data_IF_422358526827
#
_entry.id   IF_422358526827
#
_cell.length_a   1.000
_cell.length_b   1.000
_cell.length_c   1.000
_cell.angle_alpha   90.00
_cell.angle_beta   90.00
_cell.angle_gamma   90.00
#
_symmetry.space_group_name_H-M   'P 1'
#
loop_
_entity.id
_entity.type
_entity.pdbx_description
1 polymer ?
#
# COMPACT_ATOMS: atom_id res chain seq x y z
N UNK A 1 -26.89 18.37 12.15
CA UNK A 1 -25.83 17.17 12.21
C UNK A 1 -25.60 17.09 13.70
N UNK A 2 -26.04 15.73 13.85
CA UNK A 2 -25.61 15.34 15.27
C UNK A 2 -23.57 14.90 15.44
N UNK A 3 -23.49 15.71 16.68
CA UNK A 3 -21.75 16.26 16.35
C UNK A 3 -21.03 15.61 17.43
N UNK A 4 -20.77 14.37 17.13
CA UNK A 4 -19.66 13.39 18.41
C UNK A 4 -18.92 14.57 19.25
N UNK A 5 -19.41 14.79 20.41
CA UNK A 5 -18.59 15.35 21.45
C UNK A 5 -17.14 14.13 21.77
N UNK A 6 -16.14 15.24 21.35
CA UNK A 6 -14.45 14.06 21.55
C UNK A 6 -13.70 15.36 22.71
N UNK A 7 -13.24 14.63 23.52
CA UNK A 7 -12.41 15.22 24.17
C UNK A 7 -10.85 14.92 24.32
N UNK A 8 -9.78 14.95 23.84
CA UNK A 8 -8.97 15.04 24.00
C UNK A 8 -8.15 14.98 25.04
N UNK A 9 -7.41 14.17 25.75
CA UNK A 9 -6.46 14.57 27.15
C UNK A 9 -5.99 15.56 27.02
N UNK A 10 -4.53 15.17 25.25
CA UNK A 10 -3.98 16.81 25.56
C UNK A 10 -4.29 17.11 24.05
N UNK A 11 -4.23 18.74 24.47
CA UNK A 11 -4.73 19.13 23.07
C UNK A 11 -3.55 19.86 22.38
N UNK A 12 -3.50 19.74 21.03
CA UNK A 12 -2.64 20.49 20.32
C UNK A 12 -2.33 21.80 20.58
N UNK A 13 -1.29 22.79 20.74
CA UNK A 13 -1.02 23.67 21.37
C UNK A 13 -1.46 24.43 19.13
N UNK A 14 -0.61 24.01 18.65
CA UNK A 14 -0.46 24.25 17.03
C UNK A 14 -2.12 24.05 16.45
N UNK A 15 -3.04 23.17 16.77
CA UNK A 15 -4.40 22.84 15.86
C UNK A 15 -4.99 22.31 17.31
N UNK A 16 -5.95 23.48 18.15
CA UNK A 16 -6.87 22.80 19.07
C UNK A 16 -8.32 22.19 19.37
N UNK A 17 -8.32 22.12 17.51
CA UNK A 17 -9.02 21.77 17.15
C UNK A 17 -9.25 20.14 16.17
N UNK A 18 -7.87 19.63 16.52
CA UNK A 18 -7.33 18.39 16.09
C UNK A 18 -8.17 17.24 16.84
N UNK A 19 -8.92 16.37 16.21
CA UNK A 19 -9.01 15.53 16.93
C UNK A 19 -8.34 13.81 15.92
N UNK A 20 -7.75 13.25 17.36
CA UNK A 20 -6.76 12.09 16.47
C UNK A 20 -8.38 10.92 15.90
N UNK A 21 -8.03 10.35 14.22
CA UNK A 21 -9.12 9.34 13.72
C UNK A 21 -9.17 8.43 14.84
N UNK A 22 -8.64 8.15 15.56
CA UNK A 22 -8.85 6.93 16.37
C UNK A 22 -9.77 7.13 17.79
N UNK A 23 -9.71 8.04 18.03
CA UNK A 23 -10.42 8.38 18.98
C UNK A 23 -12.64 8.86 18.63
N UNK A 24 -12.34 9.73 17.40
CA UNK A 24 -13.22 9.77 16.63
C UNK A 24 -14.45 8.45 16.29
N UNK A 25 -13.11 7.65 16.25
CA UNK A 25 -14.22 6.09 15.46
C UNK A 25 -14.36 5.68 16.51
N UNK A 26 -13.45 5.65 17.47
CA UNK A 26 -14.20 4.92 18.78
C UNK A 26 -15.43 5.46 19.50
N UNK A 27 -15.40 6.53 19.55
CA UNK A 27 -16.82 7.48 20.13
C UNK A 27 -17.86 7.03 19.20
N UNK A 28 -17.53 7.37 17.56
CA UNK A 28 -18.64 6.52 16.72
C UNK A 28 -19.46 5.04 16.84
N UNK A 29 -18.48 4.28 17.19
CA UNK A 29 -18.95 3.00 17.55
C UNK A 29 -19.34 2.49 18.70
N UNK A 30 -19.20 3.55 19.88
CA UNK A 30 -19.66 3.74 20.92
C UNK A 30 -20.75 4.48 20.76
N UNK A 31 -21.55 5.21 20.09
CA UNK A 31 -22.71 6.18 19.96
C UNK A 31 -23.56 4.51 19.13
N UNK A 32 -22.87 4.23 17.95
CA UNK A 32 -23.74 3.24 17.29
C UNK A 32 -24.37 2.04 18.16
N UNK A 33 -23.31 1.48 18.85
CA UNK A 33 -23.60 0.42 19.78
C UNK A 33 -24.59 0.62 20.57
N UNK A 34 -24.96 1.76 21.17
CA UNK A 34 -25.24 2.51 22.33
C UNK A 34 -27.14 2.73 21.76
N UNK A 35 -26.95 3.19 20.41
CA UNK A 35 -28.29 3.18 19.46
C UNK A 35 -29.30 2.27 19.63
N UNK A 36 -29.10 1.37 20.07
CA UNK A 36 -30.51 -0.07 20.30
C UNK A 36 -30.43 -0.83 19.27
N UNK A 37 -29.79 -0.19 18.03
CA UNK A 37 -30.72 -1.17 16.77
C UNK A 37 -29.11 -0.67 15.88
N UNK A 38 -27.90 -1.09 16.29
CA UNK A 38 -27.08 -1.11 15.73
C UNK A 38 -26.83 -2.10 14.42
N UNK A 39 -26.34 -1.74 12.96
CA UNK A 39 -26.38 -2.35 11.48
C UNK A 39 -24.66 -2.79 11.32
N UNK A 40 -24.72 -4.19 11.49
CA UNK A 40 -23.66 -4.53 11.36
C UNK A 40 -22.40 -4.32 9.76
N UNK A 41 -22.01 -3.80 9.68
CA UNK A 41 -21.09 -3.82 8.19
C UNK A 41 -19.53 -4.06 7.94
N UNK A 42 -19.73 -4.93 7.01
CA UNK A 42 -18.34 -5.47 6.52
C UNK A 42 -17.95 -4.75 5.21
N UNK A 43 -16.39 -4.19 4.97
CA UNK A 43 -15.93 -3.51 4.21
C UNK A 43 -14.49 -4.28 3.44
N UNK A 44 -14.53 -5.16 2.55
CA UNK A 44 -13.98 -6.27 2.31
C UNK A 44 -13.54 -6.08 0.82
N UNK A 45 -11.96 -5.29 0.99
CA UNK A 45 -10.90 -5.29 -0.52
C UNK A 45 -10.54 -6.64 -0.77
N UNK A 46 -10.56 -6.58 -2.24
CA UNK A 46 -9.81 -7.50 -2.98
C UNK A 46 -8.93 -7.53 -3.60
N UNK A 47 -7.54 -8.03 -3.56
CA UNK A 47 -6.65 -7.50 -4.69
C UNK A 47 -6.07 -8.47 -5.77
N UNK A 48 -4.98 -8.22 -5.93
CA UNK A 48 -4.74 -9.62 -6.99
C UNK A 48 -4.61 -10.86 -6.24
N UNK A 49 -4.60 -12.23 -7.43
CA UNK A 49 -5.00 -13.39 -6.89
C UNK A 49 -5.62 -13.75 -5.87
N UNK A 50 -6.57 -12.44 -5.80
CA UNK A 50 -8.11 -13.14 -5.13
C UNK A 50 -7.66 -13.03 -3.49
N UNK A 51 -6.80 -12.43 -3.22
CA UNK A 51 -6.57 -12.20 -1.42
C UNK A 51 -7.75 -11.00 -1.03
N UNK A 52 -8.20 -11.16 -0.05
CA UNK A 52 -8.77 -10.15 0.78
C UNK A 52 -9.18 -9.90 1.99
N UNK A 53 -8.97 -9.12 2.13
CA UNK A 53 -8.56 -7.94 3.61
C UNK A 53 -10.40 -7.93 3.51
N UNK A 54 -10.79 -8.15 5.23
CA UNK A 54 -12.18 -8.14 5.64
C UNK A 54 -11.87 -7.16 6.87
N UNK A 55 -12.49 -6.18 7.15
CA UNK A 55 -12.86 -5.30 8.09
C UNK A 55 -14.29 -5.06 8.23
N UNK A 56 -14.98 -5.74 9.53
CA UNK A 56 -16.17 -6.03 10.32
C UNK A 56 -16.41 -4.69 11.56
N UNK A 57 -17.49 -3.94 11.24
CA UNK A 57 -17.68 -3.00 12.38
C UNK A 57 -19.16 -2.68 12.32
N UNK A 58 -19.78 -1.62 13.40
CA UNK A 58 -21.04 -1.03 13.27
C UNK A 58 -21.41 0.07 12.64
N UNK A 59 -22.23 0.32 12.90
CA UNK A 59 -22.75 2.02 12.19
C UNK A 59 -24.01 1.74 12.98
N UNK A 60 -24.48 3.51 13.01
CA UNK A 60 -25.52 3.85 13.15
C UNK A 60 -27.19 3.29 12.37
N UNK A 61 -27.93 3.21 12.84
CA UNK A 61 -29.49 2.85 12.20
C UNK A 61 -29.25 3.41 10.62
N UNK A 62 -29.67 2.67 9.70
CA UNK A 62 -29.26 3.17 8.24
C UNK A 62 -30.22 4.02 7.97
N UNK A 63 -30.59 4.77 8.43
CA UNK A 63 -31.69 5.91 7.93
C UNK A 63 -31.24 7.50 7.61
N UNK A 64 -31.98 8.30 6.78
CA UNK A 64 -31.11 9.10 6.27
C UNK A 64 -30.42 10.50 7.45
N UNK A 65 -31.48 10.45 8.68
CA UNK A 65 -30.91 11.33 9.51
C UNK A 65 -29.33 10.95 10.05
N UNK A 66 -29.17 9.27 10.30
CA UNK A 66 -27.50 9.33 10.52
C UNK A 66 -26.56 9.38 9.02
N UNK A 67 -27.22 8.86 7.97
CA UNK A 67 -26.56 8.86 6.60
C UNK A 67 -25.28 9.49 6.53
N UNK A 68 -25.19 10.50 6.54
CA UNK A 68 -23.84 11.51 6.36
C UNK A 68 -22.63 11.28 7.76
N UNK A 69 -23.24 11.01 8.96
CA UNK A 69 -22.47 11.02 10.27
C UNK A 69 -21.58 9.11 9.69
N UNK A 70 -22.74 8.09 9.31
CA UNK A 70 -22.21 6.84 8.53
C UNK A 70 -21.42 7.00 7.50
N UNK A 71 -21.69 7.44 6.62
CA UNK A 71 -21.07 7.86 5.58
C UNK A 71 -19.73 8.25 6.20
N UNK A 72 -19.71 9.48 6.46
CA UNK A 72 -18.05 10.21 7.19
C UNK A 72 -17.42 9.12 8.04
N UNK A 73 -18.12 8.30 8.43
CA UNK A 73 -16.80 6.77 9.18
C UNK A 73 -16.74 6.07 8.31
N UNK A 74 -17.53 5.41 7.49
CA UNK A 74 -16.85 4.14 6.61
C UNK A 74 -16.21 5.02 5.52
N UNK A 75 -16.46 6.03 4.97
CA UNK A 75 -15.71 6.24 3.82
C UNK A 75 -14.22 6.82 4.65
N UNK A 76 -13.84 7.29 5.67
CA UNK A 76 -12.43 7.41 6.09
C UNK A 76 -11.69 6.14 6.51
N UNK A 77 -12.88 4.99 6.76
CA UNK A 77 -12.06 3.62 7.05
C UNK A 77 -11.24 2.82 5.57
N UNK A 78 -12.67 3.09 4.54
CA UNK A 78 -12.41 3.11 3.44
C UNK A 78 -11.19 3.50 2.64
N UNK A 79 -11.24 4.85 2.92
CA UNK A 79 -9.50 5.36 2.10
C UNK A 79 -8.41 4.60 3.32
N UNK A 80 -8.62 4.78 4.65
CA UNK A 80 -7.37 4.14 5.22
C UNK A 80 -7.17 2.68 4.94
N UNK A 81 -7.85 1.93 4.53
CA UNK A 81 -8.02 0.23 4.20
C UNK A 81 -7.19 0.33 2.57
N UNK A 82 -8.06 0.93 1.97
CA UNK A 82 -7.36 1.15 0.34
C UNK A 82 -5.66 1.61 0.44
N UNK A 83 -5.18 2.49 1.37
CA UNK A 83 -3.27 2.90 1.34
C UNK A 83 -3.07 1.86 2.25
N UNK A 84 -3.44 1.71 2.64
CA UNK A 84 -2.43 0.21 4.24
C UNK A 84 -2.66 -1.15 3.71
N UNK A 85 -4.03 -1.60 2.87
CA UNK A 85 -4.05 -3.13 2.15
C UNK A 85 -3.73 -2.95 0.72
N UNK A 86 -4.31 -1.84 -0.12
CA UNK A 86 -4.59 -1.89 -1.17
C UNK A 86 -6.04 -2.82 -1.66
N UNK A 87 -6.07 -2.92 -2.67
CA UNK A 87 -7.33 -3.32 -3.78
C UNK A 87 -8.01 -2.87 -4.43
N UNK A 88 -8.64 -3.06 -5.68
CA UNK A 88 -9.41 -2.79 -6.82
C UNK A 88 -10.71 -3.18 -6.89
N UNK A 89 -11.33 -4.21 -5.68
CA UNK A 89 -12.61 -4.27 -5.62
C UNK A 89 -12.65 -3.91 -4.01
N UNK A 90 -13.85 -2.99 -3.72
CA UNK A 90 -14.74 -2.91 -2.59
C UNK A 90 -15.80 -3.10 -2.06
N UNK A 91 -16.16 -4.41 -1.09
CA UNK A 91 -17.72 -5.35 -1.16
C UNK A 91 -18.04 -4.69 -0.07
N UNK A 92 -19.32 -4.13 0.24
CA UNK A 92 -20.02 -3.67 1.06
C UNK A 92 -21.23 -3.94 1.55
N UNK A 93 -21.15 -4.81 2.58
CA UNK A 93 -21.67 -6.01 3.09
C UNK A 93 -22.53 -5.03 4.64
N UNK A 94 -24.10 -5.35 4.17
CA UNK A 94 -24.98 -4.40 5.55
C UNK A 94 -25.35 -3.09 5.47
N UNK A 95 -25.13 -2.13 4.17
CA UNK A 95 -25.55 -1.11 4.13
C UNK A 95 -25.47 -1.17 2.36
N UNK A 96 -26.82 -1.19 1.72
CA UNK A 96 -26.40 -0.80 0.23
C UNK A 96 -26.82 0.82 -0.33
N UNK A 97 -27.32 1.53 0.71
CA UNK A 97 -27.19 2.88 0.79
C UNK A 97 -25.75 3.17 0.67
N UNK A 98 -25.03 3.30 1.90
CA UNK A 98 -23.39 3.68 1.93
C UNK A 98 -22.76 2.79 0.74
N UNK A 99 -23.07 1.79 0.26
CA UNK A 99 -22.15 0.91 -1.10
C UNK A 99 -22.28 1.90 -1.74
N UNK A 100 -23.25 2.27 -2.51
CA UNK A 100 -24.38 2.86 -3.13
C UNK A 100 -23.62 4.47 -3.65
N UNK A 101 -23.11 5.16 -2.40
CA UNK A 101 -22.36 6.56 -1.87
C UNK A 101 -21.09 6.44 -2.31
N UNK A 102 -20.67 5.76 -1.93
CA UNK A 102 -19.08 4.93 -2.26
C UNK A 102 -18.76 4.65 -3.20
N UNK A 103 -19.66 3.97 -4.06
CA UNK A 103 -19.41 4.12 -5.46
C UNK A 103 -19.36 5.18 -6.33
N UNK A 104 -20.39 6.15 -5.92
CA UNK A 104 -20.20 7.21 -6.79
C UNK A 104 -18.98 7.92 -6.02
N UNK A 105 -18.45 8.30 -5.03
CA UNK A 105 -17.59 8.77 -4.54
C UNK A 105 -15.86 7.97 -5.18
N UNK A 106 -16.08 7.02 -5.16
CA UNK A 106 -14.88 6.63 -5.92
C UNK A 106 -15.35 6.07 -7.51
N UNK A 107 -14.75 7.45 -7.91
CA UNK A 107 -15.43 6.90 -9.71
C UNK A 107 -14.93 7.72 -10.16
N UNK A 108 -14.72 8.47 -11.51
CA UNK A 108 -13.65 9.01 -12.37
C UNK A 108 -14.05 10.38 -12.15
N UNK A 109 -15.64 10.45 -11.88
CA UNK A 109 -15.79 12.02 -11.42
C UNK A 109 -16.26 12.70 -10.12
N UNK A 110 -15.74 11.36 -9.10
CA UNK A 110 -16.53 11.39 -7.72
C UNK A 110 -15.40 12.15 -7.12
N UNK A 111 -15.06 12.32 -5.80
CA UNK A 111 -14.51 12.94 -4.87
C UNK A 111 -13.10 12.65 -4.84
N UNK A 112 -13.32 10.74 -4.66
CA UNK A 112 -11.84 10.08 -4.90
C UNK A 112 -11.75 9.70 -5.72
N UNK A 113 -11.73 10.54 -7.12
CA UNK A 113 -10.92 10.37 -8.53
C UNK A 113 -9.65 9.84 -8.33
N UNK A 114 -8.87 10.63 -7.94
CA UNK A 114 -7.54 10.26 -7.50
C UNK A 114 -7.26 9.04 -7.29
N UNK A 115 -7.81 8.45 -5.52
CA UNK A 115 -8.00 7.08 -5.46
C UNK A 115 -8.20 5.91 -6.51
N UNK A 116 -9.42 6.15 -7.01
CA UNK A 116 -9.96 5.74 -7.88
C UNK A 116 -9.13 5.28 -9.06
N UNK A 117 -8.41 6.18 -9.49
CA UNK A 117 -7.41 5.87 -10.72
C UNK A 117 -6.02 5.24 -10.20
N UNK A 118 -5.62 5.47 -9.07
CA UNK A 118 -4.48 4.63 -8.17
C UNK A 118 -4.45 3.56 -8.17
N UNK A 119 -5.91 3.01 -7.47
CA UNK A 119 -6.31 1.71 -6.98
C UNK A 119 -6.67 0.84 -7.73
N UNK A 120 -7.55 1.43 -8.83
CA UNK A 120 -7.83 0.80 -10.00
C UNK A 120 -6.14 0.35 -11.00
N UNK A 121 -6.71 1.55 -12.44
CA UNK A 121 -5.55 1.45 -13.01
C UNK A 121 -4.12 1.23 -13.02
N UNK A 122 -4.20 2.12 -12.15
CA UNK A 122 -2.22 2.40 -12.02
C UNK A 122 -1.82 1.26 -11.05
N UNK A 123 -2.17 0.82 -10.20
CA UNK A 123 -1.74 -0.32 -9.39
C UNK A 123 -2.36 -1.57 -9.62
N UNK A 124 -3.56 -1.87 -9.64
CA UNK A 124 -3.96 -3.23 -10.53
C UNK A 124 -4.28 -3.52 -11.74
N UNK A 125 -4.23 -2.64 -12.57
CA UNK A 125 -4.23 -2.77 -14.01
C UNK A 125 -6.24 -2.93 -14.54
N UNK A 126 -6.79 -2.48 -13.14
CA UNK A 126 -7.95 -3.11 -13.47
C UNK A 126 -8.80 -1.87 -13.16
N UNK A 127 -10.23 -1.28 -13.30
CA UNK A 127 -11.29 -0.65 -13.21
C UNK A 127 -11.45 -1.00 -11.52
N UNK A 128 -11.01 -0.04 -10.44
CA UNK A 128 -11.98 0.32 -9.33
C UNK A 128 -13.32 -0.11 -9.30
N UNK A 129 -13.79 -1.00 -8.43
CA UNK A 129 -14.96 -1.38 -8.39
C UNK A 129 -16.10 -0.91 -6.83
N UNK A 130 -17.05 -0.84 -6.94
CA UNK A 130 -17.94 -1.51 -5.61
C UNK A 130 -19.00 -1.78 -5.61
N UNK A 131 -19.19 -2.49 -4.64
CA UNK A 131 -20.00 -3.95 -4.92
C UNK A 131 -20.81 -3.42 -3.53
N UNK A 132 -22.19 -4.48 -3.82
CA UNK A 132 -23.02 -4.58 -2.31
C UNK A 132 -23.41 -5.78 -2.13
N UNK A 133 -23.37 -5.98 -0.77
CA UNK A 133 -24.17 -7.34 -0.26
C UNK A 133 -24.91 -7.51 0.79
N UNK A 134 -25.90 -8.58 1.18
CA UNK A 134 -25.33 -8.44 3.41
C UNK A 134 -24.78 -8.68 3.77
N UNK A 135 -24.56 -8.91 4.74
CA UNK A 135 -23.44 -8.60 5.89
C UNK A 135 -22.82 -10.02 5.89
N UNK A 136 -23.88 -11.17 5.82
CA UNK A 136 -23.69 -12.89 6.06
C UNK A 136 -23.23 -12.76 4.75
N UNK A 137 -23.27 -12.32 3.34
CA UNK A 137 -22.87 -12.78 1.84
C UNK A 137 -21.37 -12.09 1.67
N UNK A 138 -21.24 -11.20 2.90
CA UNK A 138 -19.61 -10.60 2.61
C UNK A 138 -18.51 -11.73 2.47
N UNK A 139 -17.61 -11.59 1.48
CA UNK A 139 -16.39 -12.56 1.54
C UNK A 139 -16.03 -12.54 2.42
N UNK A 140 -15.54 -13.64 2.84
CA UNK A 140 -14.49 -13.89 4.07
C UNK A 140 -13.35 -13.62 3.91
N UNK A 141 -12.45 -13.02 4.50
CA UNK A 141 -10.96 -12.49 5.09
C UNK A 141 -10.24 -13.71 4.31
N UNK A 142 -9.18 -13.90 3.25
CA UNK A 142 -7.98 -14.50 2.36
C UNK A 142 -7.22 -14.29 2.05
N UNK A 143 -5.77 -13.75 3.08
CA UNK A 143 -4.98 -13.51 3.01
C UNK A 143 -3.92 -14.64 3.21
N UNK A 144 -2.71 -14.67 2.11
CA UNK A 144 -1.74 -15.84 1.99
C UNK A 144 -0.45 -15.08 2.56
N UNK A 145 0.04 -15.00 3.56
CA UNK A 145 1.48 -15.08 3.85
C UNK A 145 2.55 -16.22 3.76
N UNK A 146 3.70 -15.72 2.97
CA UNK A 146 4.90 -16.63 2.59
C UNK A 146 5.87 -15.88 3.34
N UNK A 147 6.21 -16.37 4.69
CA UNK A 147 7.51 -16.16 5.14
C UNK A 147 8.87 -15.63 4.29
N UNK A 148 9.26 -14.35 4.07
CA UNK A 148 10.25 -14.62 2.82
C UNK A 148 11.38 -13.83 3.90
N UNK A 149 11.91 -13.74 5.21
CA UNK A 149 12.68 -13.45 6.52
C UNK A 149 13.01 -14.50 6.88
N UNK A 150 14.40 -13.95 7.93
CA UNK A 150 15.05 -14.80 8.11
C UNK A 150 16.58 -15.75 8.17
N UNK A 151 16.42 -15.65 6.47
CA UNK A 151 17.33 -16.78 6.18
C UNK A 151 19.45 -15.95 6.34
N UNK A 152 20.13 -16.09 7.03
CA UNK A 152 21.18 -15.30 7.83
C UNK A 152 22.36 -15.78 7.63
N UNK A 153 22.10 -17.35 6.63
CA UNK A 153 22.95 -18.20 6.82
C UNK A 153 23.51 -17.54 5.22
N UNK A 154 25.06 -18.03 4.81
CA UNK A 154 25.39 -18.06 3.76
C UNK A 154 25.84 -16.46 3.06
N UNK A 155 26.08 -16.12 1.92
CA UNK A 155 26.53 -14.56 1.57
C UNK A 155 25.33 -14.12 0.98
N UNK A 156 24.57 -12.86 1.70
CA UNK A 156 23.42 -12.22 0.75
C UNK A 156 24.01 -10.66 0.96
N UNK A 157 23.12 -10.29 -0.01
CA UNK A 157 23.33 -8.45 -0.52
C UNK A 157 22.02 -8.17 0.26
N UNK A 158 21.62 -7.05 1.01
CA UNK A 158 20.93 -5.93 0.85
C UNK A 158 20.65 -4.42 0.25
N UNK A 159 19.47 -4.52 -0.25
CA UNK A 159 19.73 -2.70 -0.53
C UNK A 159 18.39 -2.18 -0.40
N UNK A 160 18.42 -0.53 -0.38
CA UNK A 160 17.20 -0.15 -0.10
C UNK A 160 17.73 1.31 -1.61
N UNK A 161 16.63 1.03 -2.21
CA UNK A 161 16.10 2.14 -2.97
C UNK A 161 15.46 3.61 -2.69
N UNK A 162 16.01 4.39 -1.89
CA UNK A 162 15.72 5.79 -1.37
C UNK A 162 15.62 6.63 -2.89
N UNK A 163 14.61 7.82 -2.24
CA UNK A 163 14.85 9.06 -3.81
C UNK A 163 15.86 9.93 -3.46
N UNK A 164 16.87 9.83 -2.58
CA UNK A 164 17.98 10.68 -2.35
C UNK A 164 19.21 10.16 -2.25
N UNK A 165 19.03 8.42 -2.06
CA UNK A 165 20.31 7.83 -1.89
C UNK A 165 19.78 6.12 -1.77
N UNK A 166 20.78 5.51 -2.57
CA UNK A 166 20.86 3.95 -2.46
C UNK A 166 21.66 3.53 -1.05
N UNK A 167 21.06 2.84 -0.91
CA UNK A 167 21.61 1.77 0.28
C UNK A 167 22.44 0.51 -0.31
N UNK A 168 23.15 -0.18 0.13
CA UNK A 168 23.82 -1.54 0.17
C UNK A 168 24.34 -2.38 1.02
N UNK A 169 24.48 -3.36 1.38
CA UNK A 169 24.88 -3.98 2.24
C UNK A 169 25.27 -5.11 2.22
N UNK A 170 26.96 -5.94 2.17
CA UNK A 170 27.04 -7.43 2.09
C UNK A 170 27.10 -7.89 3.80
N UNK A 171 26.56 -9.21 3.40
CA UNK A 171 26.08 -9.98 4.96
C UNK A 171 26.68 -11.13 4.53
N UNK A 172 27.26 -11.87 5.42
CA UNK A 172 28.08 -12.98 5.49
C UNK A 172 27.63 -13.78 7.18
N UNK A 173 26.73 -14.93 6.74
CA UNK A 173 26.40 -15.60 8.68
C UNK A 173 25.88 -14.85 8.98
N UNK A 174 24.83 -13.87 8.75
CA UNK A 174 24.56 -12.79 9.62
C UNK A 174 25.11 -12.17 9.94
N UNK A 175 26.50 -11.56 9.91
CA UNK A 175 27.08 -10.23 10.03
C UNK A 175 27.31 -9.67 8.69
N UNK A 176 27.04 -8.30 8.99
CA UNK A 176 27.58 -7.00 7.98
C UNK A 176 29.09 -7.05 7.45
N UNK A 177 29.49 -7.28 6.89
CA UNK A 177 30.62 -7.25 6.25
C UNK A 177 30.95 -5.79 5.82
N UNK A 178 30.17 -5.80 4.93
CA UNK A 178 30.26 -4.08 4.06
C UNK A 178 28.78 -3.49 4.58
N UNK A 179 28.85 -1.91 4.26
CA UNK A 179 27.72 -1.13 3.91
C UNK A 179 28.29 -0.04 3.44
N UNK A 180 26.96 0.51 2.65
CA UNK A 180 27.70 2.05 2.31
C UNK A 180 26.26 2.57 1.61
N UNK A 181 26.26 3.95 1.63
CA UNK A 181 25.15 4.94 1.00
C UNK A 181 25.71 5.45 0.12
N UNK A 182 24.77 5.74 -1.14
CA UNK A 182 25.80 6.58 -2.06
C UNK A 182 24.37 7.69 -2.66
N UNK A 183 24.76 8.55 -2.52
CA UNK A 183 23.73 9.76 -3.44
C UNK A 183 23.52 9.53 -4.37
N UNK A 184 22.37 9.86 -4.82
CA UNK A 184 21.80 9.86 -6.56
C UNK A 184 20.58 10.64 -6.52
N UNK A 185 19.77 11.11 -7.66
CA UNK A 185 19.04 11.85 -7.89
C UNK A 185 17.96 10.89 -8.90
N UNK A 186 16.72 10.25 -8.86
CA UNK A 186 16.07 9.41 -9.47
C UNK A 186 15.07 9.73 -9.90
N UNK A 187 14.63 10.98 -9.14
CA UNK A 187 13.33 11.27 -9.18
C UNK A 187 13.00 12.44 -10.53
N UNK A 188 14.23 13.13 -11.13
CA UNK A 188 14.02 13.93 -12.36
C UNK A 188 14.97 13.25 -13.15
N UNK A 189 14.98 12.36 -13.14
CA UNK A 189 15.81 11.08 -14.50
C UNK A 189 14.71 10.68 -15.31
N UNK A 190 14.41 11.30 -16.86
CA UNK A 190 13.55 10.19 -17.67
C UNK A 190 14.44 9.03 -18.10
N UNK A 191 15.71 8.90 -18.26
CA UNK A 191 16.42 7.26 -18.52
C UNK A 191 16.35 6.60 -17.40
N UNK A 192 15.74 5.52 -18.31
CA UNK A 192 15.85 4.15 -17.25
C UNK A 192 17.32 3.37 -17.10
N UNK A 193 18.28 3.88 -18.03
CA UNK A 193 19.96 3.68 -17.74
C UNK A 193 20.56 4.05 -16.47
N UNK A 194 20.10 5.47 -16.29
CA UNK A 194 20.76 6.20 -15.14
C UNK A 194 20.26 5.08 -13.89
N UNK A 195 18.62 5.01 -13.33
CA UNK A 195 18.61 4.27 -12.76
C UNK A 195 19.29 2.65 -12.33
N UNK A 196 19.31 2.10 -13.91
CA UNK A 196 19.95 0.42 -13.84
C UNK A 196 21.40 0.79 -13.42
N UNK A 197 22.22 1.74 -13.71
CA UNK A 197 23.63 1.78 -13.87
C UNK A 197 23.86 2.29 -12.07
N UNK A 198 22.93 2.80 -11.74
CA UNK A 198 23.00 2.86 -10.34
C UNK A 198 22.56 2.17 -9.78
N UNK A 199 21.76 1.26 -9.71
CA UNK A 199 21.40 -0.06 -8.84
C UNK A 199 22.60 -1.14 -9.23
N UNK A 200 23.08 -1.20 -10.21
CA UNK A 200 24.36 -2.03 -10.32
C UNK A 200 25.29 -1.94 -9.81
N UNK A 201 25.57 -0.66 -10.14
CA UNK A 201 26.83 -0.04 -9.21
C UNK A 201 27.18 -0.35 -7.69
N UNK A 202 25.98 -0.66 -6.90
CA UNK A 202 26.02 -0.49 -5.51
C UNK A 202 25.83 -2.12 -5.22
N UNK A 203 25.50 -2.89 -6.12
CA UNK A 203 25.31 -3.98 -5.95
C UNK A 203 26.45 -4.69 -6.09
N UNK A 204 27.38 -4.24 -7.35
CA UNK A 204 28.39 -4.64 -7.64
C UNK A 204 29.59 -4.51 -6.48
N UNK A 205 29.79 -3.34 -5.78
CA UNK A 205 30.50 -3.18 -4.77
C UNK A 205 29.80 -4.00 -3.48
N UNK A 206 28.82 -3.99 -3.29
CA UNK A 206 28.59 -5.31 -2.32
C UNK A 206 29.14 -6.88 -2.45
N UNK A 207 28.68 -6.85 -3.86
CA UNK A 207 29.46 -8.14 -4.51
C UNK A 207 31.06 -8.89 -4.32
N UNK A 208 31.78 -7.41 -4.25
CA UNK A 208 33.02 -7.63 -4.59
C UNK A 208 33.35 -7.96 -3.02
N UNK A 209 32.62 -7.23 -2.29
CA UNK A 209 33.28 -8.19 -0.68
C UNK A 209 32.65 -9.79 -0.23
N UNK A 210 32.00 -10.02 -0.67
CA UNK A 210 31.41 -11.67 -0.53
C UNK A 210 32.33 -12.78 -1.65
N UNK A 211 32.63 -13.79 -1.11
CA UNK A 211 33.55 -14.88 -1.90
C UNK A 211 32.24 -15.00 -2.70
N UNK A 212 31.00 -15.03 -3.07
CA UNK A 212 29.55 -15.57 -3.64
C UNK A 212 28.50 -15.06 -2.87
N UNK A 213 27.64 -15.09 -3.64
CA UNK A 213 26.10 -14.24 -3.40
C UNK A 213 25.40 -15.66 -4.13
N UNK A 214 24.53 -15.72 -2.21
CA UNK A 214 23.64 -16.72 -2.48
C UNK A 214 22.14 -15.93 -2.36
N UNK A 215 21.84 -14.69 -2.40
CA UNK A 215 20.54 -14.21 -2.23
C UNK A 215 20.49 -12.65 -2.58
N UNK A 216 20.07 -11.64 -3.01
CA UNK A 216 19.78 -10.67 -3.26
C UNK A 216 18.41 -10.45 -3.09
N UNK A 217 18.07 -9.36 -1.36
CA UNK A 217 16.61 -8.75 -1.09
C UNK A 217 16.91 -7.07 -1.22
N UNK A 218 15.98 -6.81 -1.14
CA UNK A 218 15.93 -5.20 -1.02
C UNK A 218 14.97 -4.39 -0.73
N UNK A 219 14.20 -3.14 -0.63
CA UNK A 219 13.27 -2.58 -0.52
C UNK A 219 13.54 -1.34 -1.31
N UNK A 220 12.47 -0.83 -1.97
CA UNK A 220 12.56 0.62 -2.77
C UNK A 220 10.97 1.42 -2.68
N UNK A 221 11.68 2.55 -3.07
CA UNK A 221 10.45 3.37 -2.42
C UNK A 221 9.42 3.22 -4.30
N UNK A 222 7.72 2.66 -3.72
CA UNK A 222 7.04 2.51 -4.68
C UNK A 222 5.86 1.08 -4.44
N UNK A 223 5.10 1.06 -5.46
CA UNK A 223 3.95 0.10 -5.08
C UNK A 223 4.76 -1.04 -5.90
N UNK A 224 4.75 -2.34 -5.62
CA UNK A 224 4.99 -3.29 -6.54
C UNK A 224 3.94 -4.61 -6.39
N UNK A 225 2.98 -5.01 -7.35
CA UNK A 225 2.62 -6.19 -7.58
C UNK A 225 2.92 -7.12 -8.42
N UNK A 226 3.74 -8.31 -7.65
CA UNK A 226 4.11 -9.57 -8.51
C UNK A 226 5.18 -9.00 -9.24
N UNK A 227 6.24 -8.66 -8.46
CA UNK A 227 7.66 -7.83 -8.75
C UNK A 227 7.47 -7.34 -9.67
N UNK A 228 6.35 -6.37 -9.97
CA UNK A 228 6.21 -5.21 -11.17
C UNK A 228 6.03 -3.87 -10.15
N UNK A 229 7.19 -2.76 -10.55
CA UNK A 229 7.15 -1.92 -10.28
C UNK A 229 5.77 -1.33 -11.27
N UNK A 230 4.41 -0.87 -10.05
CA UNK A 230 3.08 -0.24 -10.95
C UNK A 230 3.12 1.48 -10.64
N UNK A 231 3.42 2.13 -9.30
CA UNK A 231 3.63 3.22 -8.73
C UNK A 231 4.85 3.33 -7.81
N UNK A 232 5.78 3.97 -8.48
CA UNK A 232 7.28 3.82 -8.03
C UNK A 232 7.86 5.56 -8.07
N UNK A 233 7.80 6.20 -6.46
CA UNK A 233 8.26 7.74 -7.18
C UNK A 233 9.60 7.67 -7.62
N UNK A 234 10.53 6.56 -7.17
CA UNK A 234 11.85 6.58 -7.71
C UNK A 234 12.12 6.68 -9.31
N UNK A 235 10.37 6.32 -9.96
CA UNK A 235 10.77 6.17 -11.62
C UNK A 235 10.03 7.44 -11.92
N UNK A 236 9.09 8.13 -11.54
CA UNK A 236 8.27 9.13 -11.58
C UNK A 236 8.83 10.13 -12.48
N UNK A 237 10.27 9.97 -12.86
CA UNK A 237 10.40 10.79 -14.16
C UNK A 237 10.51 10.54 -15.49
N UNK A 238 10.45 8.92 -15.09
CA UNK A 238 9.84 7.77 -16.31
C UNK A 238 8.69 8.61 -17.20
N UNK A 239 8.41 8.28 -18.59
CA UNK A 239 7.45 8.70 -18.95
C UNK A 239 6.50 7.54 -18.83
N UNK A 240 5.19 7.48 -18.87
CA UNK A 240 4.51 6.60 -18.64
C UNK A 240 4.18 5.18 -19.55
N UNK A 241 4.35 5.70 -20.83
CA UNK A 241 4.50 5.26 -22.07
C UNK A 241 5.94 3.68 -22.01
N UNK A 242 7.10 4.43 -21.17
CA UNK A 242 8.23 3.69 -20.94
C UNK A 242 8.10 2.81 -19.70
N UNK A 243 7.22 2.86 -18.84
CA UNK A 243 7.07 2.10 -17.89
C UNK A 243 7.21 0.37 -18.53
N UNK A 244 6.40 0.24 -19.39
CA UNK A 244 6.37 -1.56 -19.49
C UNK A 244 8.26 -1.79 -20.02
N UNK A 245 8.69 -0.95 -20.31
CA UNK A 245 10.39 -1.18 -20.40
C UNK A 245 11.16 -1.32 -19.22
N UNK A 246 10.36 -0.94 -18.17
CA UNK A 246 10.98 -1.15 -16.78
C UNK A 246 11.04 -2.75 -16.46
N UNK A 247 12.27 -3.76 -16.42
CA UNK A 247 12.43 -4.84 -15.81
C UNK A 247 12.02 -4.68 -14.71
N UNK A 248 11.27 -6.06 -13.93
CA UNK A 248 11.46 -6.29 -12.53
C UNK A 248 12.85 -6.54 -12.31
N UNK A 249 12.78 -5.59 -10.76
CA UNK A 249 14.09 -5.62 -10.52
C UNK A 249 14.55 -7.10 -10.30
N UNK A 250 13.99 -8.29 -9.92
CA UNK A 250 14.51 -9.85 -9.79
C UNK A 250 15.05 -10.27 -11.43
N UNK A 251 14.25 -9.93 -12.10
CA UNK A 251 14.89 -10.18 -13.56
C UNK A 251 16.18 -9.36 -14.49
N UNK A 252 15.78 -8.34 -13.83
CA UNK A 252 17.00 -7.52 -14.22
C UNK A 252 18.21 -7.89 -13.47
N UNK A 253 17.86 -8.37 -12.45
CA UNK A 253 19.39 -8.85 -11.30
C UNK A 253 19.57 -10.38 -12.26
N UNK A 254 18.95 -11.23 -12.31
CA UNK A 254 19.31 -12.76 -12.78
C UNK A 254 20.15 -11.92 -14.25
N UNK A 255 19.24 -11.50 -14.95
CA UNK A 255 20.32 -11.46 -16.62
C UNK A 255 21.64 -10.37 -16.53
N UNK A 256 21.31 -9.60 -15.27
CA UNK A 256 22.70 -9.09 -15.52
C UNK A 256 23.76 -9.06 -14.01
N UNK A 257 23.78 -9.54 -13.26
CA UNK A 257 24.56 -10.15 -12.23
C UNK A 257 25.62 -11.46 -12.75
N UNK A 258 24.15 -12.11 -12.92
CA UNK A 258 24.84 -13.86 -13.24
C UNK A 258 25.16 -14.65 -14.50
N UNK A 259 25.06 -13.79 -15.63
CA UNK A 259 25.64 -14.11 -16.67
C UNK A 259 26.92 -14.44 -17.14
N UNK A 260 27.02 -15.15 -17.55
CA UNK A 260 28.97 -15.80 -17.16
C UNK A 260 29.58 -14.81 -17.69
N UNK A 261 29.11 -13.56 -18.46
CA UNK A 261 29.84 -12.15 -19.21
C UNK A 261 30.16 -11.05 -17.94
N UNK A 262 29.92 -11.23 -17.07
CA UNK A 262 29.83 -10.35 -15.95
C UNK A 262 31.20 -11.28 -15.15
N UNK A 263 31.84 -11.80 -15.37
CA UNK A 263 32.96 -12.23 -14.78
C UNK A 263 34.38 -11.75 -15.09
#
# INVERSE_FOLDING_TARGET
MQKLQISPRHLPELDPGFVPAALWNREFRRLAEASGAPVKLALVLERANGTRSRFDTVILPDTEENFDLNFRYVERIVKFLLWSRGGWKLTVGGSSRLGDALRSTYSPKGERAFDYDVMGRKIYDRQFTVENCSFEAAPAAGEFGVKLGGHFDGCRIGFDLGGSDRKCAAIQDGKTIHSEEVVWDPYFQSDIEYHRAGILDSLRRAAAKLPRIDAIGGSAAGVYVDNQPRIASLFRGIPEADFANILPVPEFLVTHMFHPQCC
#
